data_IF_990601205733
#
_entry.id   IF_990601205733
#
_cell.length_a   1.000
_cell.length_b   1.000
_cell.length_c   1.000
_cell.angle_alpha   90.00
_cell.angle_beta   90.00
_cell.angle_gamma   90.00
#
_symmetry.space_group_name_H-M   'P 1'
#
loop_
_entity.id
_entity.type
_entity.pdbx_description
1 polymer ?
#
# COMPACT_ATOMS: atom_id res chain seq x y z
N UNK A 1 43.33 -14.27 29.87
CA UNK A 1 41.64 -13.72 30.01
C UNK A 1 41.32 -14.30 28.65
N UNK A 2 41.02 -15.81 28.40
CA UNK A 2 40.10 -16.07 27.51
C UNK A 2 38.84 -15.53 26.63
N UNK A 3 39.24 -14.83 26.37
CA UNK A 3 37.89 -13.60 25.67
C UNK A 3 37.47 -14.88 24.94
N UNK A 4 35.93 -15.40 25.43
CA UNK A 4 35.58 -16.02 24.90
C UNK A 4 34.49 -15.13 23.39
N UNK A 5 35.11 -15.80 22.32
CA UNK A 5 34.32 -14.97 21.26
C UNK A 5 33.22 -15.48 21.06
N UNK A 6 32.33 -14.51 20.47
CA UNK A 6 30.72 -14.98 20.57
C UNK A 6 30.64 -15.60 18.94
N UNK A 7 30.01 -17.21 19.27
CA UNK A 7 29.35 -17.91 18.21
C UNK A 7 29.01 -17.09 16.52
N UNK A 8 27.73 -15.63 17.22
CA UNK A 8 27.33 -15.19 16.68
C UNK A 8 27.45 -13.64 16.80
N UNK A 9 27.99 -12.56 15.97
CA UNK A 9 28.12 -11.82 15.85
C UNK A 9 26.35 -10.78 15.10
N UNK A 10 25.87 -9.56 15.99
CA UNK A 10 25.24 -9.08 14.86
C UNK A 10 25.57 -7.42 15.09
N UNK A 11 25.17 -7.24 13.98
CA UNK A 11 25.96 -5.71 13.64
C UNK A 11 24.81 -4.62 13.93
N UNK A 12 24.77 -3.88 14.87
CA UNK A 12 23.98 -2.66 15.01
C UNK A 12 24.01 -1.69 13.77
N UNK A 13 22.53 -1.42 13.29
CA UNK A 13 22.45 -0.36 12.26
C UNK A 13 21.82 0.82 12.72
N UNK A 14 21.09 0.84 13.80
CA UNK A 14 20.63 1.77 13.83
C UNK A 14 20.60 1.72 15.92
N UNK A 15 20.30 3.19 16.22
CA UNK A 15 20.13 3.44 17.91
C UNK A 15 19.34 4.58 18.11
N UNK A 16 18.36 4.45 18.19
CA UNK A 16 17.32 5.24 18.46
C UNK A 16 17.59 6.46 19.89
N UNK A 17 17.63 7.48 19.07
CA UNK A 17 18.48 8.91 20.37
C UNK A 17 18.00 8.97 21.67
N UNK A 18 18.37 8.54 22.46
CA UNK A 18 17.56 9.19 24.20
C UNK A 18 17.47 10.69 23.82
N UNK A 19 16.41 11.31 23.65
CA UNK A 19 15.86 12.34 24.20
C UNK A 19 16.41 13.04 25.37
N UNK A 20 17.09 13.89 25.73
CA UNK A 20 17.71 14.94 26.81
C UNK A 20 16.30 15.26 27.41
N UNK A 21 16.80 14.73 28.68
CA UNK A 21 15.79 15.75 30.04
C UNK A 21 14.23 15.69 29.35
N UNK A 22 13.43 14.94 30.67
CA UNK A 22 11.85 15.26 31.45
C UNK A 22 10.94 15.00 30.72
N UNK A 23 10.48 14.53 29.60
CA UNK A 23 10.09 13.29 29.26
C UNK A 23 9.39 11.74 29.88
N UNK A 24 8.80 11.79 30.66
CA UNK A 24 8.80 10.60 30.97
C UNK A 24 8.56 9.26 30.09
N UNK A 25 10.09 8.62 30.03
CA UNK A 25 10.41 7.53 28.94
C UNK A 25 9.53 6.73 28.93
N UNK A 26 8.73 6.62 27.80
CA UNK A 26 8.23 5.24 27.14
C UNK A 26 8.51 5.20 25.88
N UNK A 27 9.77 5.15 25.59
CA UNK A 27 9.87 4.47 23.94
C UNK A 27 9.76 2.96 24.59
N UNK A 28 8.55 2.97 23.97
CA UNK A 28 8.36 1.18 23.81
C UNK A 28 9.16 0.39 23.04
N UNK A 29 9.52 -1.36 23.47
CA UNK A 29 10.26 -1.82 22.48
C UNK A 29 9.10 -1.93 21.55
N UNK A 30 9.68 -2.20 20.37
CA UNK A 30 8.79 -2.55 19.09
C UNK A 30 8.43 -3.56 18.99
N UNK A 31 6.81 -3.79 18.93
CA UNK A 31 6.35 -4.62 19.10
C UNK A 31 6.13 -5.61 17.97
N UNK A 32 6.50 -5.20 16.64
CA UNK A 32 6.76 -5.81 15.62
C UNK A 32 7.51 -5.01 14.97
N UNK A 33 8.04 -5.21 13.89
CA UNK A 33 8.75 -5.01 12.52
C UNK A 33 8.76 -5.64 11.13
N UNK A 34 8.99 -4.76 10.50
CA UNK A 34 9.17 -5.49 9.11
C UNK A 34 9.62 -4.72 8.24
N UNK A 35 9.58 -4.62 6.97
CA UNK A 35 10.22 -4.56 5.55
C UNK A 35 9.40 -4.07 5.03
N UNK A 36 9.51 -2.98 3.67
CA UNK A 36 8.47 -2.56 3.18
C UNK A 36 9.60 -2.05 1.77
N UNK A 37 8.68 -2.18 0.71
CA UNK A 37 9.45 -1.14 -0.43
C UNK A 37 8.02 -0.15 -1.03
N UNK A 38 8.21 0.60 -1.57
CA UNK A 38 7.79 1.60 -2.13
C UNK A 38 7.34 0.93 -4.30
N UNK A 39 6.93 2.28 -4.83
CA UNK A 39 6.45 1.66 -6.10
C UNK A 39 7.40 2.15 -7.15
N UNK A 40 8.70 2.84 -6.07
CA UNK A 40 10.01 3.16 -7.22
C UNK A 40 11.08 2.48 -6.37
N UNK A 41 11.02 1.52 -5.84
CA UNK A 41 12.15 0.82 -5.16
C UNK A 41 12.37 1.20 -3.98
N UNK A 42 11.91 2.13 -3.33
CA UNK A 42 13.13 2.86 -1.89
C UNK A 42 12.57 2.03 -0.52
N UNK A 43 13.48 1.27 0.03
CA UNK A 43 13.39 0.27 1.22
C UNK A 43 13.28 0.96 1.84
N UNK A 44 12.09 0.78 2.94
CA UNK A 44 12.17 0.96 4.61
C UNK A 44 11.85 -0.30 5.38
N UNK A 45 12.66 0.16 6.72
CA UNK A 45 12.64 -0.85 7.84
C UNK A 45 11.34 0.00 8.46
N UNK A 46 10.32 -0.86 8.95
CA UNK A 46 9.39 -0.26 10.18
C UNK A 46 9.36 -1.00 10.93
N UNK A 47 9.27 -0.45 12.42
CA UNK A 47 9.16 -1.06 13.66
C UNK A 47 7.62 -0.34 14.21
N UNK A 48 6.83 -1.07 14.64
CA UNK A 48 5.32 -0.74 15.12
C UNK A 48 5.41 -0.85 17.05
N UNK A 49 5.19 0.40 17.63
CA UNK A 49 5.36 0.86 18.85
C UNK A 49 3.58 0.89 19.19
N UNK A 50 3.15 -0.17 20.08
CA UNK A 50 2.12 -0.32 20.46
C UNK A 50 1.43 0.49 21.62
N UNK A 51 2.60 1.00 22.37
CA UNK A 51 1.98 1.88 23.49
C UNK A 51 2.18 2.78 22.93
N UNK A 52 2.46 3.58 22.20
CA UNK A 52 2.84 4.73 21.47
C UNK A 52 1.98 5.08 19.81
N UNK A 53 1.35 3.91 20.13
CA UNK A 53 0.36 3.89 18.72
C UNK A 53 0.88 4.54 17.69
N UNK A 54 2.10 3.86 17.19
CA UNK A 54 2.84 4.68 16.18
C UNK A 54 3.92 3.91 15.51
N UNK A 55 3.96 3.76 14.12
CA UNK A 55 4.82 3.13 13.12
C UNK A 55 5.95 4.10 13.03
N UNK A 56 6.64 3.64 13.13
CA UNK A 56 8.51 4.35 12.82
C UNK A 56 9.22 3.86 11.31
N UNK A 57 9.56 4.37 10.47
CA UNK A 57 9.85 4.13 9.34
C UNK A 57 11.53 4.95 8.85
N UNK A 58 12.26 3.63 8.90
CA UNK A 58 13.49 4.66 8.31
C UNK A 58 13.94 3.62 6.72
N UNK A 59 14.15 4.64 6.17
CA UNK A 59 14.22 4.32 4.71
C UNK A 59 15.87 3.91 5.02
N UNK A 60 15.98 2.88 3.89
CA UNK A 60 17.60 2.07 3.74
C UNK A 60 17.93 2.60 2.27
N UNK A 61 19.07 2.78 2.39
CA UNK A 61 19.54 3.25 0.87
C UNK A 61 20.78 2.36 0.45
N UNK A 62 21.00 1.63 -0.22
CA UNK A 62 22.34 1.11 -0.80
C UNK A 62 23.27 1.69 -1.72
N UNK A 63 24.03 1.94 -1.62
CA UNK A 63 24.61 2.63 -2.60
C UNK A 63 26.11 1.74 -2.71
N UNK A 64 26.86 1.69 -3.96
CA UNK A 64 27.65 0.66 -4.35
C UNK A 64 28.68 0.07 -3.60
N UNK A 65 28.53 0.61 -2.03
CA UNK A 65 29.05 -0.20 -0.54
C UNK A 65 28.02 -0.84 -0.50
N UNK A 66 28.62 -2.14 0.38
CA UNK A 66 27.91 -3.41 0.84
C UNK A 66 27.26 -3.14 2.73
N UNK A 67 27.88 -1.72 2.47
CA UNK A 67 27.15 -1.37 3.76
C UNK A 67 25.82 -0.09 3.76
N UNK A 68 24.58 -0.37 4.28
CA UNK A 68 23.30 0.13 3.96
C UNK A 68 24.03 1.41 4.74
N UNK A 69 23.23 2.35 4.17
CA UNK A 69 23.29 4.18 5.00
C UNK A 69 21.64 4.09 4.55
N UNK A 70 21.72 4.74 6.82
CA UNK A 70 20.31 5.39 6.69
C UNK A 70 19.53 6.42 6.57
N UNK A 71 18.35 6.56 5.95
CA UNK A 71 17.84 7.97 4.95
C UNK A 71 16.78 7.99 6.36
N UNK A 72 15.80 9.43 5.85
CA UNK A 72 15.32 9.89 6.95
C UNK A 72 14.49 8.72 7.64
N UNK A 73 14.11 9.14 9.50
CA UNK A 73 12.76 8.48 9.47
C UNK A 73 11.96 9.16 9.72
N UNK A 74 10.73 8.76 9.30
CA UNK A 74 8.95 8.78 9.02
C UNK A 74 8.39 8.31 10.03
N UNK A 75 7.80 9.11 10.64
CA UNK A 75 6.52 8.49 11.92
C UNK A 75 4.97 8.47 11.34
N UNK A 76 4.07 7.39 11.31
CA UNK A 76 2.60 7.17 10.57
C UNK A 76 1.67 7.34 12.40
N UNK A 77 1.10 7.76 12.72
CA UNK A 77 -0.07 7.59 13.88
C UNK A 77 -0.74 6.44 13.42
N UNK A 78 -0.59 5.43 13.77
CA UNK A 78 -1.77 3.84 13.56
C UNK A 78 -1.70 2.97 15.05
N UNK A 79 -3.18 2.43 14.89
CA UNK A 79 -3.49 1.44 15.87
C UNK A 79 -2.63 0.25 15.75
N UNK A 80 -2.46 -0.03 13.92
CA UNK A 80 -1.37 -1.17 13.89
C UNK A 80 -0.91 -1.17 12.25
N UNK A 81 0.13 -1.98 11.81
CA UNK A 81 0.39 -1.77 10.53
C UNK A 81 1.31 -2.94 10.26
N UNK A 82 1.13 -3.74 8.88
CA UNK A 82 1.90 -4.73 8.47
C UNK A 82 2.32 -4.87 7.14
N UNK A 83 3.53 -4.98 6.19
CA UNK A 83 3.64 -5.19 5.36
C UNK A 83 2.52 -6.24 4.18
N UNK A 84 2.47 -5.91 2.72
CA UNK A 84 1.81 -6.95 1.80
C UNK A 84 2.91 -7.61 1.00
N UNK A 85 3.28 -8.85 1.84
CA UNK A 85 4.28 -9.67 0.62
C UNK A 85 3.76 -9.70 -0.45
N UNK A 86 4.82 -8.85 -1.78
CA UNK A 86 4.66 -9.41 -3.08
C UNK A 86 3.91 -7.78 -3.75
N UNK A 87 4.02 -7.02 -3.11
CA UNK A 87 2.86 -5.90 -3.34
C UNK A 87 2.95 -4.10 -3.21
N UNK A 88 4.22 -4.21 -2.73
CA UNK A 88 5.21 -2.91 -2.38
C UNK A 88 4.44 -2.04 -2.15
N UNK A 89 3.94 -2.36 -0.62
CA UNK A 89 2.27 -1.94 -0.38
C UNK A 89 2.56 -2.29 1.66
N UNK A 90 1.89 -1.77 2.53
CA UNK A 90 1.68 -1.61 3.54
C UNK A 90 -0.04 -1.59 4.11
N UNK A 91 -0.68 -2.44 4.83
CA UNK A 91 -1.84 -2.03 5.65
C UNK A 91 -1.37 -1.40 7.07
N UNK A 92 -2.05 -0.36 6.58
CA UNK A 92 -1.90 0.62 8.05
C UNK A 92 -3.47 0.93 8.71
N UNK A 93 -3.32 0.39 9.91
CA UNK A 93 -4.87 1.25 10.58
C UNK A 93 -4.65 2.64 11.13
N UNK A 94 -5.40 3.24 10.74
CA UNK A 94 -5.25 4.83 11.68
C UNK A 94 -6.19 4.78 12.63
N UNK A 95 -5.93 5.87 13.35
CA UNK A 95 -5.91 6.05 14.53
C UNK A 95 -7.57 6.24 14.64
N UNK A 96 -8.28 6.86 13.35
CA UNK A 96 -9.62 6.63 13.53
C UNK A 96 -9.94 5.41 13.26
N UNK A 97 -9.55 4.20 12.77
CA UNK A 97 -9.57 2.56 12.57
C UNK A 97 -10.01 2.96 11.08
N UNK A 98 -9.57 3.49 10.52
CA UNK A 98 -9.35 3.21 8.67
C UNK A 98 -8.16 2.32 8.07
N UNK A 99 -9.28 1.96 7.42
CA UNK A 99 -7.86 0.85 6.97
C UNK A 99 -6.97 1.55 5.55
N UNK A 100 -5.90 1.99 5.55
CA UNK A 100 -4.98 2.83 4.57
C UNK A 100 -3.99 2.02 4.04
N UNK A 101 -3.97 2.43 2.80
CA UNK A 101 -2.64 1.13 2.01
C UNK A 101 -1.62 2.25 1.86
N UNK A 102 -0.74 2.22 2.30
CA UNK A 102 0.67 2.75 1.76
C UNK A 102 1.56 2.08 1.02
N UNK A 103 2.49 2.88 0.05
CA UNK A 103 3.84 2.26 -0.55
C UNK A 103 5.11 3.41 -0.09
N UNK A 104 5.67 2.32 0.74
CA UNK A 104 6.54 2.87 1.57
C UNK A 104 6.07 4.08 2.56
N UNK A 105 6.80 4.96 2.66
CA UNK A 105 5.31 6.05 3.50
C UNK A 105 5.01 7.08 2.92
N UNK A 106 4.23 6.66 1.53
CA UNK A 106 3.29 7.65 0.77
C UNK A 106 2.17 6.76 1.29
N UNK A 107 1.36 7.71 1.43
CA UNK A 107 0.17 7.29 1.79
C UNK A 107 -0.69 7.63 0.53
N UNK A 108 -1.47 6.29 -0.23
CA UNK A 108 -2.10 6.04 -1.57
C UNK A 108 -3.38 5.92 -1.00
N UNK A 109 -4.04 5.36 -0.67
CA UNK A 109 -5.91 4.94 -0.47
C UNK A 109 -6.08 4.66 0.78
N UNK A 110 -7.12 4.97 1.11
CA UNK A 110 -8.59 4.25 1.61
C UNK A 110 -8.77 3.01 1.30
N UNK A 111 -8.99 1.61 1.78
CA UNK A 111 -9.30 0.81 1.57
C UNK A 111 -10.60 0.89 1.42
N UNK A 112 -11.63 0.60 0.73
CA UNK A 112 -13.73 0.46 1.05
C UNK A 112 -13.96 -1.35 0.77
N UNK A 113 -14.84 -1.51 1.70
CA UNK A 113 -15.13 -2.96 1.56
C UNK A 113 -16.75 -2.50 0.77
N UNK A 114 -16.61 -3.05 -0.32
CA UNK A 114 -18.28 -3.77 -0.49
C UNK A 114 -19.16 -4.58 0.20
N UNK A 115 -19.74 -4.06 0.89
CA UNK A 115 -20.72 -4.94 1.67
C UNK A 115 -21.51 -5.23 0.35
N UNK A 116 -21.36 -6.95 -0.08
CA UNK A 116 -22.54 -7.39 -0.48
C UNK A 116 -24.19 -7.27 -0.05
N UNK A 117 -25.34 -6.50 -1.32
CA UNK A 117 -26.29 -6.58 -0.64
C UNK A 117 -26.79 -7.66 0.17
N UNK A 118 -26.42 -8.62 0.13
CA UNK A 118 -27.17 -10.00 0.47
C UNK A 118 -26.55 -10.21 1.90
N UNK A 119 -26.05 -9.75 2.27
CA UNK A 119 -25.82 -9.29 3.81
C UNK A 119 -27.54 -8.95 4.77
N UNK A 120 -28.39 -10.05 4.70
CA UNK A 120 -29.58 -9.77 5.04
C UNK A 120 -30.20 -8.71 6.27
N UNK A 121 -30.00 -7.39 6.17
CA UNK A 121 -30.58 -6.50 7.38
C UNK A 121 -31.69 -7.27 7.83
N UNK A 122 -32.07 -8.47 8.26
CA UNK A 122 -33.13 -8.84 9.13
C UNK A 122 -32.86 -7.42 10.66
N UNK A 123 -33.25 -6.44 10.08
CA UNK A 123 -33.83 -5.51 11.39
C UNK A 123 -34.77 -4.78 10.94
N UNK A 124 -36.26 -5.02 11.16
CA UNK A 124 -37.27 -4.51 10.66
C UNK A 124 -37.64 -3.47 11.47
N UNK A 125 -38.72 -2.33 11.18
CA UNK A 125 -39.76 -1.37 11.33
C UNK A 125 -38.99 0.06 11.53
N UNK A 126 -38.99 0.50 10.13
CA UNK A 126 -39.95 2.11 10.44
C UNK A 126 -40.03 2.00 8.92
N UNK A 127 -41.13 2.79 8.58
CA UNK A 127 -41.24 2.89 7.27
C UNK A 127 -40.94 3.57 6.29
N UNK A 128 -40.98 4.11 5.14
CA UNK A 128 -40.21 5.57 4.55
C UNK A 128 -38.99 5.89 3.95
N UNK A 129 -38.08 4.96 3.39
CA UNK A 129 -37.59 5.37 2.37
C UNK A 129 -37.19 4.61 1.04
N UNK A 130 -37.94 5.03 -0.20
CA UNK A 130 -37.34 4.61 -1.44
C UNK A 130 -35.79 4.94 -1.68
N UNK A 131 -34.74 4.27 -1.32
CA UNK A 131 -33.76 4.64 -1.18
C UNK A 131 -33.55 3.82 -2.05
N UNK A 132 -32.56 3.52 -3.44
CA UNK A 132 -32.02 2.55 -3.79
C UNK A 132 -30.89 2.17 -3.36
N UNK A 133 -30.70 1.22 -2.49
CA UNK A 133 -29.51 0.80 -2.05
C UNK A 133 -28.44 0.41 -3.00
N UNK A 134 -27.77 1.26 -3.92
CA UNK A 134 -26.87 1.13 -4.49
C UNK A 134 -25.48 0.52 -3.66
N UNK A 135 -25.05 0.08 -4.52
CA UNK A 135 -23.54 -0.78 -3.63
C UNK A 135 -22.62 0.20 -3.23
N UNK A 136 -23.60 0.93 -1.86
CA UNK A 136 -22.28 1.86 -1.93
C UNK A 136 -21.05 1.07 -1.09
N UNK A 137 -20.04 1.65 -1.49
CA UNK A 137 -18.54 0.91 -0.68
C UNK A 137 -18.15 1.69 0.24
N UNK A 138 -19.07 1.26 1.58
CA UNK A 138 -18.55 2.02 2.95
C UNK A 138 -16.95 1.20 3.28
N UNK A 139 -16.51 3.29 3.85
CA UNK A 139 -15.36 2.49 4.78
C UNK A 139 -15.24 1.94 6.08
N UNK A 140 -15.64 0.87 5.85
CA UNK A 140 -15.66 -0.14 7.59
C UNK A 140 -15.17 0.07 8.74
N UNK A 141 -14.85 0.68 9.73
CA UNK A 141 -13.69 0.87 10.83
C UNK A 141 -13.04 -0.69 10.82
N UNK A 142 -11.89 -0.60 10.73
CA UNK A 142 -11.27 -2.21 11.04
C UNK A 142 -10.96 -2.38 12.41
N UNK A 143 -10.75 -2.95 13.09
CA UNK A 143 -10.44 -3.57 14.42
C UNK A 143 -9.05 -3.92 14.13
N UNK A 144 -8.74 -4.79 13.22
CA UNK A 144 -7.58 -6.00 12.62
C UNK A 144 -7.45 -6.15 11.87
N UNK A 145 -5.79 -5.98 11.11
CA UNK A 145 -5.58 -6.69 9.96
C UNK A 145 -4.74 -7.87 10.05
N UNK A 146 -4.66 -8.84 9.29
CA UNK A 146 -3.90 -9.28 8.68
C UNK A 146 -3.38 -10.45 7.64
N UNK A 147 -2.00 -10.62 7.43
CA UNK A 147 -1.48 -11.21 6.35
C UNK A 147 -2.18 -12.84 6.55
N UNK A 148 -2.98 -13.05 4.69
CA UNK A 148 -2.95 -14.37 4.65
C UNK A 148 -2.21 -14.83 3.63
N UNK A 149 -2.79 -16.26 3.22
CA UNK A 149 -1.71 -16.86 1.94
C UNK A 149 -1.68 -15.28 0.54
N UNK A 150 -0.40 -15.53 0.10
CA UNK A 150 -0.06 -14.35 -0.05
C UNK A 150 -0.94 -13.91 -1.10
N UNK A 151 -0.93 -12.28 -1.20
CA UNK A 151 -1.56 -11.50 -1.74
C UNK A 151 -3.07 -10.94 -1.31
N UNK A 152 -3.29 -11.50 0.06
CA UNK A 152 -3.90 -11.58 0.79
C UNK A 152 -4.30 -11.31 2.49
N UNK A 153 -5.30 -9.92 2.77
CA UNK A 153 -5.58 -9.39 3.62
C UNK A 153 -6.34 -10.02 5.05
N UNK A 154 -6.93 -10.41 5.67
CA UNK A 154 -8.26 -11.23 6.48
C UNK A 154 -7.85 -9.21 7.53
N UNK A 155 -9.22 -9.26 7.24
CA UNK A 155 -9.72 -7.93 7.95
C UNK A 155 -11.09 -8.36 9.31
N UNK A 156 -10.88 -7.97 10.15
CA UNK A 156 -11.60 -7.75 11.28
C UNK A 156 -12.52 -6.82 11.63
N UNK A 157 -13.82 -6.37 11.44
CA UNK A 157 -14.49 -5.61 11.24
C UNK A 157 -15.01 -5.27 12.63
N UNK A 158 -15.87 -4.36 13.29
CA UNK A 158 -16.42 -3.66 14.40
C UNK A 158 -17.46 -4.68 14.83
N UNK A 159 -18.17 -5.39 13.86
CA UNK A 159 -19.65 -6.17 13.79
C UNK A 159 -19.20 -7.64 13.88
N UNK A 160 -17.88 -7.84 14.30
CA UNK A 160 -16.98 -9.34 14.23
C UNK A 160 -17.02 -9.63 13.53
N UNK A 161 -17.40 -9.52 11.80
CA UNK A 161 -17.07 -10.49 10.61
C UNK A 161 -15.76 -10.13 10.43
N UNK A 162 -15.42 -11.37 9.84
CA UNK A 162 -13.60 -11.42 9.33
C UNK A 162 -14.13 -10.95 7.61
N UNK A 163 -13.13 -10.38 6.97
CA UNK A 163 -13.61 -10.44 5.29
C UNK A 163 -11.79 -11.08 4.73
N UNK A 164 -12.07 -11.92 4.18
CA UNK A 164 -10.77 -12.12 2.93
C UNK A 164 -10.62 -11.12 2.14
N UNK A 165 -9.50 -10.39 1.93
CA UNK A 165 -9.74 -9.29 0.73
C UNK A 165 -8.13 -9.72 -0.12
N UNK A 166 -8.36 -9.80 -1.38
CA UNK A 166 -7.54 -10.04 -2.29
C UNK A 166 -7.07 -8.72 -2.58
N UNK A 167 -5.62 -8.36 -2.36
CA UNK A 167 -4.78 -7.13 -2.74
C UNK A 167 -4.69 -7.08 -4.12
N UNK A 168 -4.39 -6.03 -5.35
CA UNK A 168 -4.05 -5.87 -6.30
C UNK A 168 -2.83 -5.76 -6.94
N UNK A 169 -2.10 -6.84 -7.45
CA UNK A 169 -0.57 -6.38 -8.22
C UNK A 169 -0.50 -4.86 -8.78
N UNK A 170 0.50 -4.70 -8.40
CA UNK A 170 0.90 -2.96 -8.99
C UNK A 170 0.93 -3.31 -10.43
N UNK A 171 1.34 -4.30 -11.08
CA UNK A 171 1.21 -4.93 -12.87
C UNK A 171 0.73 -6.36 -12.55
N UNK A 172 0.44 -6.32 -13.45
CA UNK A 172 0.19 -7.98 -14.28
C UNK A 172 1.03 -8.67 -14.54
N UNK A 173 2.00 -7.85 -15.62
CA UNK A 173 3.05 -8.55 -16.60
C UNK A 173 4.26 -7.58 -15.78
N UNK A 174 5.09 -8.69 -15.78
CA UNK A 174 6.54 -7.94 -15.52
C UNK A 174 7.18 -6.76 -16.52
N UNK A 175 6.61 -7.22 -17.53
CA UNK A 175 7.09 -5.97 -19.17
C UNK A 175 6.53 -4.38 -18.66
N UNK A 176 5.42 -4.83 -18.22
CA UNK A 176 4.74 -3.07 -17.89
C UNK A 176 5.31 -2.91 -16.29
N UNK A 177 5.74 -3.85 -15.43
CA UNK A 177 6.16 -3.24 -14.49
C UNK A 177 7.88 -2.64 -14.96
N UNK A 178 8.36 -2.92 -15.93
CA UNK A 178 10.11 -2.77 -16.53
C UNK A 178 9.39 -1.32 -17.01
N UNK A 179 8.27 -1.00 -17.63
CA UNK A 179 8.17 0.27 -18.46
C UNK A 179 7.88 1.18 -17.52
N UNK A 180 7.13 0.68 -16.39
CA UNK A 180 6.65 1.88 -15.37
C UNK A 180 8.24 2.13 -14.32
N UNK A 181 8.55 0.99 -14.06
CA UNK A 181 9.86 1.47 -13.16
C UNK A 181 11.18 2.33 -13.89
N UNK A 182 11.38 2.13 -15.16
CA UNK A 182 11.76 2.68 -16.70
C UNK A 182 11.06 4.24 -16.92
N UNK A 183 9.93 4.58 -16.49
CA UNK A 183 9.15 5.78 -16.64
C UNK A 183 9.71 6.60 -15.49
N UNK A 184 9.49 6.04 -14.24
CA UNK A 184 9.80 6.48 -12.88
C UNK A 184 11.33 6.77 -12.67
N UNK A 185 12.12 6.23 -13.28
CA UNK A 185 13.11 6.65 -13.39
C UNK A 185 14.23 7.61 -14.13
N UNK A 186 13.38 7.79 -14.84
CA UNK A 186 13.41 9.53 -15.54
C UNK A 186 12.80 10.33 -14.92
N UNK A 187 11.48 10.13 -14.08
CA UNK A 187 10.93 11.91 -13.34
C UNK A 187 11.38 11.81 -12.00
N UNK A 188 11.75 13.11 -11.47
CA UNK A 188 11.91 13.39 -10.14
C UNK A 188 11.22 12.64 -8.88
N UNK A 189 11.91 12.07 -7.98
CA UNK A 189 11.14 11.59 -7.00
C UNK A 189 9.76 11.77 -6.98
N UNK A 190 9.45 12.58 -6.43
CA UNK A 190 8.17 13.08 -6.56
C UNK A 190 7.13 13.08 -7.26
N UNK A 191 7.68 13.04 -8.38
CA UNK A 191 6.63 12.98 -9.82
C UNK A 191 6.58 11.23 -10.03
N UNK A 192 7.81 10.74 -9.49
CA UNK A 192 7.50 9.53 -9.74
C UNK A 192 6.73 9.16 -8.85
N UNK A 193 6.80 8.99 -7.88
CA UNK A 193 5.97 8.48 -6.55
C UNK A 193 4.26 9.07 -6.94
N UNK A 194 4.31 10.01 -7.40
CA UNK A 194 2.68 10.53 -7.97
C UNK A 194 2.74 9.84 -9.08
N UNK A 195 3.36 9.66 -9.71
CA UNK A 195 2.74 8.58 -11.13
C UNK A 195 2.29 7.10 -11.25
N UNK A 196 3.71 6.91 -10.28
CA UNK A 196 3.15 5.08 -9.86
C UNK A 196 1.75 5.25 -8.76
N UNK A 197 1.57 6.13 -7.41
CA UNK A 197 0.39 5.69 -6.79
C UNK A 197 -0.85 5.92 -7.73
N UNK A 198 -0.71 7.08 -8.57
CA UNK A 198 -1.85 7.29 -9.43
C UNK A 198 -2.18 6.22 -10.30
N UNK A 199 -1.27 5.32 -10.76
CA UNK A 199 -1.35 4.31 -11.56
C UNK A 199 -2.17 3.19 -10.80
N UNK A 200 -1.41 3.11 -9.69
CA UNK A 200 -2.08 1.76 -8.84
C UNK A 200 -3.81 2.29 -8.47
N UNK A 201 -4.14 3.38 -8.31
CA UNK A 201 -5.18 3.85 -7.71
C UNK A 201 -6.01 4.11 -9.31
N UNK A 202 -5.64 4.26 -10.30
CA UNK A 202 -6.26 3.99 -11.05
C UNK A 202 -7.81 2.43 -10.99
N UNK A 203 -6.99 1.42 -11.01
CA UNK A 203 -7.55 0.42 -10.50
C UNK A 203 -7.81 -0.65 -11.75
N UNK A 204 -6.87 -0.40 -12.68
CA UNK A 204 -7.34 -0.99 -13.74
C UNK A 204 -7.10 -2.36 -13.66
N UNK A 205 -6.55 -3.33 -12.67
CA UNK A 205 -6.66 -4.44 -12.26
C UNK A 205 -7.89 -5.03 -12.68
N UNK A 206 -8.84 -4.91 -12.17
CA UNK A 206 -10.30 -5.47 -12.37
C UNK A 206 -10.45 -5.75 -14.24
N UNK A 207 -9.77 -4.49 -14.90
CA UNK A 207 -10.45 -4.43 -16.91
C UNK A 207 -9.36 -5.70 -17.18
N UNK A 208 -8.24 -5.56 -16.36
CA UNK A 208 -7.18 -6.43 -17.26
C UNK A 208 -7.47 -7.98 -16.70
N UNK A 209 -8.17 -8.27 -15.63
CA UNK A 209 -8.42 -10.01 -15.05
C UNK A 209 -9.83 -10.10 -15.40
N UNK A 210 -10.70 -9.54 -15.78
CA UNK A 210 -11.81 -9.65 -17.02
C UNK A 210 -11.60 -9.90 -18.33
N UNK A 211 -10.28 -9.33 -19.10
CA UNK A 211 -10.15 -8.93 -20.42
C UNK A 211 -10.47 -10.61 -20.85
N UNK A 212 -11.03 -11.23 -22.15
CA UNK A 212 -10.85 -12.17 -22.29
C UNK A 212 -10.29 -12.62 -23.79
N UNK A 213 -9.03 -11.32 -23.93
CA UNK A 213 -8.63 -11.61 -24.38
C UNK A 213 -6.91 -11.11 -23.98
N UNK A 214 -5.67 -10.96 -24.71
CA UNK A 214 -4.80 -10.79 -24.40
C UNK A 214 -4.49 -9.62 -23.35
N UNK A 215 -4.41 -10.23 -22.47
CA UNK A 215 -3.97 -9.45 -20.72
C UNK A 215 -2.70 -8.03 -21.14
N UNK A 216 -1.79 -8.90 -21.68
CA UNK A 216 -0.45 -7.92 -21.97
C UNK A 216 -0.80 -6.48 -23.07
N UNK A 217 -1.43 -7.07 -23.92
CA UNK A 217 -2.10 -5.92 -24.82
C UNK A 217 -3.08 -5.31 -24.20
N UNK A 218 -4.24 -5.63 -23.41
CA UNK A 218 -4.77 -4.88 -22.69
C UNK A 218 -4.15 -3.55 -21.58
N UNK A 219 -3.51 -4.44 -20.33
CA UNK A 219 -2.54 -3.70 -19.57
C UNK A 219 -1.62 -2.76 -20.64
N UNK A 220 -0.59 -3.37 -21.68
CA UNK A 220 -0.08 -2.14 -23.03
C UNK A 220 -0.57 -0.99 -22.82
N UNK A 221 -2.40 -1.64 -23.63
CA UNK A 221 -3.20 -0.02 -23.80
C UNK A 221 -3.20 1.03 -22.70
N UNK A 222 -3.44 -0.01 -21.65
CA UNK A 222 -3.98 1.01 -20.13
C UNK A 222 -2.40 1.87 -19.98
N UNK A 223 -1.81 1.04 -20.07
CA UNK A 223 -0.28 2.00 -19.86
C UNK A 223 -0.42 3.39 -20.52
N UNK A 224 0.21 2.53 -21.80
CA UNK A 224 -0.12 3.74 -22.96
C UNK A 224 -0.59 5.03 -22.74
N UNK A 225 -2.18 4.76 -22.09
CA UNK A 225 -3.66 5.73 -22.40
C UNK A 225 -2.90 6.46 -21.16
N UNK A 226 -2.85 5.92 -20.06
CA UNK A 226 -2.62 6.31 -18.45
C UNK A 226 -1.59 7.53 -18.67
N UNK A 227 -0.14 7.47 -19.33
CA UNK A 227 0.92 7.87 -19.64
C UNK A 227 0.38 9.01 -20.19
N UNK A 228 -0.16 8.88 -21.69
CA UNK A 228 -0.61 10.14 -22.25
C UNK A 228 -1.71 11.36 -21.04
N UNK A 229 -2.84 10.37 -20.66
CA UNK A 229 -3.59 11.25 -19.67
C UNK A 229 -2.71 12.26 -18.50
N UNK A 230 -1.75 11.76 -17.90
CA UNK A 230 -0.93 12.30 -17.15
C UNK A 230 0.51 13.40 -18.08
N UNK A 231 0.22 13.52 -19.18
CA UNK A 231 0.95 14.48 -19.72
C UNK A 231 -0.01 15.51 -20.56
N UNK A 232 -1.15 15.12 -20.14
CA UNK A 232 -2.59 16.03 -20.80
C UNK A 232 -3.07 16.07 -21.80
N UNK A 233 -2.82 14.59 -22.64
CA UNK A 233 -3.04 14.19 -23.86
C UNK A 233 -3.94 13.23 -23.95
N UNK A 234 -5.22 13.56 -24.14
CA UNK A 234 -6.03 12.46 -24.44
C UNK A 234 -6.27 11.89 -25.57
N UNK A 235 -6.12 10.86 -25.47
CA UNK A 235 -6.27 9.71 -27.52
C UNK A 235 -7.50 10.18 -28.32
N UNK A 236 -8.86 10.59 -27.46
CA UNK A 236 -9.87 11.06 -28.51
C UNK A 236 -9.90 11.91 -29.14
N UNK A 237 -8.73 13.15 -28.51
CA UNK A 237 -8.53 14.41 -29.19
C UNK A 237 -7.77 14.10 -30.69
N UNK A 238 -7.31 12.74 -30.99
CA UNK A 238 -6.46 12.51 -32.05
C UNK A 238 -7.18 11.36 -32.88
N UNK A 239 -7.56 11.66 -34.13
CA UNK A 239 -8.30 11.37 -35.36
C UNK A 239 -7.96 9.58 -35.54
N UNK A 240 -6.87 9.45 -35.12
CA UNK A 240 -6.12 7.96 -35.63
C UNK A 240 -6.25 6.84 -34.49
N UNK A 241 -6.51 7.69 -33.29
CA UNK A 241 -7.39 6.77 -32.21
C UNK A 241 -8.39 6.53 -31.95
N UNK A 242 -9.67 6.87 -32.89
CA UNK A 242 -10.94 6.96 -32.86
C UNK A 242 -10.98 5.72 -32.96
N UNK A 243 -10.85 5.02 -34.19
CA UNK A 243 -11.05 3.63 -34.12
C UNK A 243 -10.70 2.84 -33.42
N UNK A 244 -9.69 2.83 -31.96
CA UNK A 244 -9.19 2.16 -31.02
C UNK A 244 -10.42 2.01 -30.35
N UNK A 245 -10.71 3.40 -29.67
CA UNK A 245 -11.80 3.52 -28.71
C UNK A 245 -13.50 2.97 -28.82
N UNK A 246 -13.18 2.04 -29.69
CA UNK A 246 -14.90 1.09 -30.00
C UNK A 246 -14.42 -0.42 -29.48
N UNK A 247 -12.96 -0.75 -28.70
CA UNK A 247 -13.17 -1.77 -27.95
C UNK A 247 -13.33 -1.65 -26.47
#
# INVERSE_FOLDING_TARGET
MDMLAPEVCLECIWVEAVKRHNEPFINGAASEAFSTEDFIGQIFICFFIKEESILKCIRIKFYDSEYPTLGPLTTIPCLYATNIDDRNLMAVIELDSSLVFYSGTLRIGLLHLQQSPNTHLLFPSSQNSTGFFGNVSLCLPVISVRKSYPQHLILQSFDQKYYICKVPAFTMSCFISECISNICSLLPIEKALKFSSSWYLNNNWYLIRTCHYDQLLMETMLLIQFTFAQCGLHLENFAVFKQVSIL
#
